data_IF_520153893203
#
_entry.id   IF_520153893203
#
_cell.length_a   1.000
_cell.length_b   1.000
_cell.length_c   1.000
_cell.angle_alpha   90.00
_cell.angle_beta   90.00
_cell.angle_gamma   90.00
#
_symmetry.space_group_name_H-M   'P 1'
#
loop_
_entity.id
_entity.type
_entity.pdbx_description
1 polymer ?
#
# COMPACT_ATOMS: atom_id res chain seq x y z
N UNK A 1 -33.90 1.92 -9.03
CA UNK A 1 -33.15 0.81 -8.78
C UNK A 1 -31.59 1.44 -9.44
N UNK A 2 -31.09 1.77 -8.06
CA UNK A 2 -29.46 2.13 -8.20
C UNK A 2 -28.64 0.89 -9.20
N UNK A 3 -28.00 1.10 -10.03
CA UNK A 3 -27.08 0.01 -10.28
C UNK A 3 -26.21 0.53 -9.48
N UNK A 4 -25.58 -0.38 -7.96
CA UNK A 4 -24.44 -0.56 -7.27
C UNK A 4 -23.06 -1.08 -8.50
N UNK A 5 -22.40 0.51 -9.19
CA UNK A 5 -21.16 -0.02 -9.56
C UNK A 5 -20.42 -0.34 -9.02
N UNK A 6 -19.67 -1.82 -8.67
CA UNK A 6 -18.81 -2.18 -7.73
C UNK A 6 -17.67 -2.91 -9.41
N UNK A 7 -16.38 -2.60 -8.74
CA UNK A 7 -15.14 -2.86 -9.30
C UNK A 7 -14.99 -4.30 -8.54
N UNK A 8 -14.35 -5.48 -9.32
CA UNK A 8 -14.00 -6.72 -8.54
C UNK A 8 -12.42 -6.70 -9.25
N UNK A 9 -11.34 -6.29 -8.04
CA UNK A 9 -10.25 -6.09 -8.06
C UNK A 9 -9.37 -7.77 -7.95
N UNK A 10 -8.48 -8.23 -7.96
CA UNK A 10 -7.76 -9.40 -7.52
C UNK A 10 -6.01 -8.34 -7.23
N UNK A 11 -6.28 -8.10 -5.67
CA UNK A 11 -5.06 -7.66 -5.02
C UNK A 11 -3.66 -8.26 -5.24
N UNK A 12 -2.71 -8.26 -5.12
CA UNK A 12 -1.28 -9.10 -4.94
C UNK A 12 -0.76 -9.51 -3.81
N UNK A 13 -1.17 -8.44 -2.68
CA UNK A 13 -0.59 -8.29 -1.53
C UNK A 13 -1.77 -8.76 -0.02
N UNK A 14 -2.50 -10.07 -0.78
CA UNK A 14 -3.75 -10.62 -0.04
C UNK A 14 -3.76 -11.33 -0.43
N UNK A 15 -3.72 -12.51 0.69
CA UNK A 15 -3.16 -13.88 0.47
C UNK A 15 -5.32 -14.52 0.16
N UNK A 16 -6.55 -13.93 0.33
CA UNK A 16 -7.62 -14.07 -0.19
C UNK A 16 -8.52 -13.32 -0.49
N UNK A 17 -9.40 -13.36 -1.40
CA UNK A 17 -10.54 -12.73 -1.84
C UNK A 17 -10.48 -11.19 -2.90
N UNK A 18 -11.12 -11.81 -3.79
CA UNK A 18 -11.37 -10.51 -4.57
C UNK A 18 -11.53 -9.25 -4.11
N UNK A 19 -11.30 -8.27 -4.33
CA UNK A 19 -11.43 -6.74 -3.78
C UNK A 19 -12.66 -6.08 -4.17
N UNK A 20 -13.40 -5.40 -3.62
CA UNK A 20 -14.57 -4.80 -4.06
C UNK A 20 -14.58 -3.55 -3.88
N UNK A 21 -14.18 -2.37 -4.61
CA UNK A 21 -14.38 -1.57 -4.91
C UNK A 21 -15.35 -0.83 -5.33
N UNK A 22 -16.30 -0.08 -4.03
CA UNK A 22 -17.83 0.55 -3.95
C UNK A 22 -17.60 2.01 -4.89
N UNK A 23 -19.10 2.04 -5.03
CA UNK A 23 -19.06 3.59 -5.82
C UNK A 23 -18.63 4.49 -4.91
N UNK A 24 -18.85 4.65 -3.65
CA UNK A 24 -18.70 5.08 -2.59
C UNK A 24 -17.11 5.72 -2.69
N UNK A 25 -16.05 4.31 -2.91
CA UNK A 25 -14.70 4.71 -3.05
C UNK A 25 -14.55 5.35 -4.30
N UNK A 26 -15.06 5.21 -5.18
CA UNK A 26 -14.69 5.74 -6.94
C UNK A 26 -15.15 7.58 -6.96
N UNK A 27 -16.22 7.63 -6.23
CA UNK A 27 -16.67 9.02 -6.01
C UNK A 27 -15.71 9.56 -4.93
N UNK A 28 -15.50 9.18 -3.80
CA UNK A 28 -14.23 10.05 -2.96
C UNK A 28 -12.63 10.23 -4.22
N UNK A 29 -12.11 9.13 -4.55
CA UNK A 29 -11.33 9.50 -5.19
C UNK A 29 -10.97 10.04 -6.35
N UNK A 30 -12.33 10.66 -7.19
CA UNK A 30 -12.32 11.75 -8.09
C UNK A 30 -12.85 12.88 -6.68
N UNK A 31 -13.30 12.98 -6.07
CA UNK A 31 -13.85 14.27 -5.20
C UNK A 31 -12.54 14.98 -4.20
N UNK A 32 -11.97 14.21 -3.70
CA UNK A 32 -10.88 14.71 -2.69
C UNK A 32 -11.31 14.93 -1.31
N UNK A 33 -12.71 14.84 -0.97
CA UNK A 33 -13.47 14.95 0.46
C UNK A 33 -12.75 14.50 1.38
N UNK A 34 -12.39 13.49 1.41
CA UNK A 34 -12.44 12.61 2.77
C UNK A 34 -10.69 12.04 2.66
N UNK A 35 -10.41 11.29 3.41
CA UNK A 35 -9.16 10.50 3.46
C UNK A 35 -9.52 9.60 2.68
N UNK A 36 -8.06 9.07 2.34
CA UNK A 36 -7.92 7.86 0.85
C UNK A 36 -8.05 6.76 1.93
N UNK A 37 -9.43 5.73 1.71
CA UNK A 37 -9.42 4.48 2.72
C UNK A 37 -7.75 3.57 2.25
N UNK A 38 -7.98 2.68 3.23
CA UNK A 38 -6.86 1.17 2.83
C UNK A 38 -6.67 0.71 1.34
N UNK A 39 -7.67 0.65 1.38
CA UNK A 39 -8.50 -0.18 0.01
C UNK A 39 -7.90 0.52 -1.38
N UNK A 40 -7.70 1.71 -1.57
CA UNK A 40 -7.29 2.74 -2.49
C UNK A 40 -6.24 2.64 -2.73
N UNK A 41 -5.25 3.10 -1.08
CA UNK A 41 -3.98 2.42 -1.51
C UNK A 41 -3.06 1.20 -1.87
N UNK A 42 -3.81 0.16 -1.40
CA UNK A 42 -3.21 -1.30 -1.89
C UNK A 42 -3.70 -1.33 -2.84
N UNK A 43 -4.78 -0.86 -3.71
CA UNK A 43 -4.89 -0.81 -5.30
C UNK A 43 -3.82 0.09 -6.27
N UNK A 44 -3.47 1.17 -5.47
CA UNK A 44 -2.37 1.86 -6.00
C UNK A 44 -0.93 0.95 -5.87
N UNK A 45 -0.58 0.46 -4.96
CA UNK A 45 0.34 -0.16 -4.85
C UNK A 45 0.14 -1.81 -5.67
N UNK A 46 -0.63 -2.26 -6.06
CA UNK A 46 -0.91 -3.27 -7.22
C UNK A 46 -0.83 -2.83 -8.11
N UNK A 47 -0.93 -1.73 -8.60
CA UNK A 47 -1.25 -0.84 -10.12
C UNK A 47 0.65 -0.46 -10.21
N UNK A 48 0.99 -0.26 -9.39
CA UNK A 48 2.98 0.05 -9.40
C UNK A 48 3.30 -1.19 -9.42
N UNK A 49 2.82 -2.30 -8.60
CA UNK A 49 3.85 -3.35 -9.22
C UNK A 49 3.55 -4.19 -10.23
N UNK A 50 2.64 -3.96 -10.40
CA UNK A 50 2.45 -4.25 -12.09
C UNK A 50 3.70 -3.49 -13.23
N UNK A 51 3.18 -2.13 -13.02
CA UNK A 51 3.75 -1.24 -13.85
C UNK A 51 5.53 -1.62 -13.69
N UNK A 52 5.87 -1.97 -12.37
CA UNK A 52 6.95 -1.83 -12.17
C UNK A 52 7.55 -3.60 -12.92
N UNK A 53 6.98 -4.63 -12.95
CA UNK A 53 6.88 -5.60 -14.18
C UNK A 53 7.27 -5.65 -15.00
N UNK A 54 6.17 -4.95 -15.97
CA UNK A 54 6.04 -4.34 -17.18
C UNK A 54 7.48 -3.68 -17.19
N UNK A 55 7.81 -2.70 -17.38
CA UNK A 55 8.97 -1.94 -17.34
C UNK A 55 9.78 -2.67 -16.75
N UNK A 56 10.42 -4.20 -16.18
CA UNK A 56 11.62 -4.44 -16.28
C UNK A 56 12.42 -4.50 -14.63
N UNK A 57 11.48 -3.77 -13.95
CA UNK A 57 11.92 -3.16 -12.92
C UNK A 57 11.48 -4.27 -11.41
N UNK A 58 10.97 -5.38 -11.62
CA UNK A 58 10.34 -6.12 -10.43
C UNK A 58 11.27 -6.47 -9.12
N UNK A 59 12.91 -6.12 -9.61
CA UNK A 59 13.87 -6.25 -8.59
C UNK A 59 13.71 -5.36 -7.93
N UNK A 60 13.34 -4.16 -8.32
CA UNK A 60 14.05 -2.64 -7.57
C UNK A 60 13.21 -2.26 -6.37
N UNK A 61 11.79 -2.04 -6.64
CA UNK A 61 10.82 -1.50 -5.40
C UNK A 61 9.65 -3.08 -5.04
N UNK A 62 9.69 -2.86 -3.46
CA UNK A 62 8.84 -3.79 -2.70
C UNK A 62 7.71 -2.55 -2.54
N UNK A 63 6.36 -3.46 -2.14
CA UNK A 63 5.29 -2.76 -1.83
C UNK A 63 5.19 -3.39 -0.44
N UNK A 64 4.69 -2.49 0.63
CA UNK A 64 4.06 -2.87 1.93
C UNK A 64 2.70 -2.71 2.05
N UNK A 65 1.82 -4.06 2.43
CA UNK A 65 0.75 -3.59 2.57
C UNK A 65 0.08 -2.68 3.80
N UNK A 66 -0.37 -1.62 3.86
CA UNK A 66 -0.43 -0.75 5.03
C UNK A 66 -1.52 -1.53 5.96
N UNK A 67 -2.29 -2.63 5.28
CA UNK A 67 -3.26 -3.45 6.65
C UNK A 67 -2.44 -4.18 7.39
N UNK A 68 -1.38 -4.58 7.20
CA UNK A 68 -0.55 -5.42 7.97
C UNK A 68 0.75 -3.94 8.79
N UNK A 69 1.22 -3.27 8.74
CA UNK A 69 1.78 -2.17 9.50
C UNK A 69 1.26 -1.09 10.10
N UNK A 70 -0.10 -1.08 10.15
CA UNK A 70 -1.25 -0.38 11.45
C UNK A 70 -0.60 -0.58 12.43
N UNK A 71 0.12 0.15 13.41
CA UNK A 71 0.80 -0.48 14.26
C UNK A 71 0.02 0.27 15.70
N UNK A 72 -0.96 0.63 15.26
CA UNK A 72 -1.93 1.26 16.88
C UNK A 72 -2.41 -0.21 17.28
N UNK A 73 -2.82 -1.32 16.77
CA UNK A 73 -2.83 -2.30 17.07
C UNK A 73 -1.94 -3.92 17.66
N UNK A 74 -0.84 -3.92 16.09
CA UNK A 74 -0.14 -5.19 16.47
C UNK A 74 1.24 -4.75 15.97
N UNK A 75 2.01 -3.45 16.92
CA UNK A 75 3.58 -3.55 16.67
C UNK A 75 4.59 -4.56 16.17
N UNK A 76 4.39 -5.88 17.19
CA UNK A 76 5.24 -7.04 16.92
C UNK A 76 4.62 -7.42 15.32
N UNK A 77 3.58 -7.70 15.24
CA UNK A 77 3.30 -8.17 13.96
C UNK A 77 3.52 -7.46 12.86
N UNK A 78 3.52 -6.12 12.86
CA UNK A 78 3.84 -5.28 12.18
C UNK A 78 5.46 -5.33 11.97
N UNK A 79 5.81 -5.70 12.39
CA UNK A 79 7.61 -5.48 12.90
C UNK A 79 7.78 -6.89 11.71
N UNK A 80 7.62 -7.86 12.36
CA UNK A 80 7.55 -9.48 11.55
C UNK A 80 6.76 -9.17 10.28
N UNK A 81 6.00 -8.69 9.74
CA UNK A 81 5.46 -8.46 8.36
C UNK A 81 6.55 -7.94 7.60
N UNK A 82 6.73 -6.96 8.11
CA UNK A 82 7.91 -5.97 7.35
C UNK A 82 9.24 -6.99 7.21
N UNK A 83 9.90 -7.40 8.49
CA UNK A 83 10.93 -8.14 8.33
C UNK A 83 11.25 -9.79 7.25
N UNK A 84 10.03 -10.31 7.17
CA UNK A 84 9.54 -11.59 6.12
C UNK A 84 9.60 -10.78 4.84
N UNK A 85 8.49 -9.44 4.78
CA UNK A 85 8.47 -8.98 3.54
C UNK A 85 10.19 -8.67 3.10
N UNK A 86 10.94 -7.98 3.59
CA UNK A 86 12.62 -7.78 3.47
C UNK A 86 13.15 -9.04 3.17
N UNK A 87 13.01 -10.01 3.39
CA UNK A 87 14.00 -10.90 3.32
C UNK A 87 13.35 -12.00 2.32
N UNK A 88 12.49 -12.17 1.87
CA UNK A 88 11.33 -12.98 1.15
C UNK A 88 11.76 -12.49 -0.68
N UNK A 89 11.50 -11.19 -0.59
CA UNK A 89 11.78 -10.48 -2.07
C UNK A 89 12.68 -9.52 -2.17
N UNK A 90 13.59 -9.08 -1.18
CA UNK A 90 14.64 -8.61 -1.35
C UNK A 90 15.26 -7.42 -2.78
N UNK A 91 14.52 -6.62 -2.47
CA UNK A 91 14.18 -5.28 -3.09
C UNK A 91 15.26 -4.24 -2.70
N UNK A 92 15.67 -3.64 -3.73
CA UNK A 92 16.42 -2.33 -3.63
C UNK A 92 15.71 -1.35 -2.66
N UNK A 93 14.65 -1.33 -2.83
CA UNK A 93 13.73 -0.17 -1.64
C UNK A 93 12.38 -0.98 -1.78
N UNK A 94 11.93 -0.47 -0.47
CA UNK A 94 10.12 -0.30 0.04
C UNK A 94 9.35 0.43 -0.05
N UNK A 95 8.35 0.69 -0.55
CA UNK A 95 7.52 1.49 -0.12
C UNK A 95 5.81 1.40 0.59
N UNK A 96 6.43 1.59 1.94
CA UNK A 96 5.46 1.78 3.03
C UNK A 96 4.46 2.32 3.62
N UNK A 97 3.24 2.86 2.75
CA UNK A 97 2.21 3.84 2.90
C UNK A 97 1.59 3.79 4.61
N UNK A 98 1.86 4.10 5.72
CA UNK A 98 1.72 4.39 7.20
C UNK A 98 0.62 5.51 7.19
N UNK A 99 -0.41 5.13 7.87
CA UNK A 99 -1.41 6.40 8.49
C UNK A 99 -1.16 6.43 9.61
N UNK A 100 -1.27 8.03 10.32
CA UNK A 100 -1.02 8.27 11.84
C UNK A 100 -1.56 9.53 11.91
N UNK A 101 -2.70 9.56 12.68
CA UNK A 101 -3.36 10.29 13.13
C UNK A 101 -4.48 10.69 11.94
N UNK A 102 -4.72 9.99 11.23
CA UNK A 102 -5.68 10.40 9.76
C UNK A 102 -4.83 11.24 8.93
N UNK A 103 -3.66 10.70 8.86
CA UNK A 103 -2.65 11.34 7.47
C UNK A 103 -1.58 9.99 7.62
N UNK A 104 -1.83 10.40 6.13
CA UNK A 104 -0.79 9.24 4.83
C UNK A 104 0.04 9.67 4.87
N UNK A 105 1.54 9.06 5.42
CA UNK A 105 2.75 8.87 4.84
C UNK A 105 3.39 8.04 4.25
N UNK A 106 4.66 8.47 3.60
CA UNK A 106 5.28 7.64 2.89
C UNK A 106 6.52 7.33 3.90
N UNK A 107 6.66 5.95 4.03
CA UNK A 107 8.01 5.40 4.44
C UNK A 107 8.64 4.83 3.59
N UNK A 108 9.70 5.18 3.29
CA UNK A 108 10.78 4.19 2.42
C UNK A 108 12.15 3.70 2.88
N UNK A 109 12.20 2.23 2.42
CA UNK A 109 13.25 1.55 3.16
C UNK A 109 14.45 1.34 2.33
N UNK A 110 15.51 1.45 2.49
CA UNK A 110 16.45 0.76 1.31
C UNK A 110 17.52 0.35 1.94
N UNK A 111 17.36 -0.76 2.13
CA UNK A 111 18.26 -1.66 3.07
C UNK A 111 19.43 -2.09 3.18
N UNK A 112 19.76 -1.87 1.18
CA UNK A 112 21.03 -2.06 0.66
C UNK A 112 22.06 -0.69 0.91
N UNK A 113 21.51 -0.03 1.39
CA UNK A 113 22.07 1.87 1.98
C UNK A 113 22.04 2.09 3.66
N UNK A 114 20.91 1.14 3.98
CA UNK A 114 20.81 1.65 5.40
C UNK A 114 20.56 2.72 5.62
N UNK A 115 19.55 3.06 4.52
CA UNK A 115 18.54 4.37 4.82
C UNK A 115 17.18 4.41 4.77
N UNK A 116 16.43 4.93 5.72
CA UNK A 116 15.07 5.27 5.68
C UNK A 116 14.82 6.49 5.52
N UNK A 117 13.55 7.11 4.52
CA UNK A 117 13.15 8.38 3.91
C UNK A 117 11.74 8.24 4.35
N UNK A 118 11.24 9.43 4.80
CA UNK A 118 10.00 9.61 5.77
C UNK A 118 9.59 10.88 4.59
N UNK A 119 8.41 10.32 3.88
CA UNK A 119 7.86 11.64 2.93
C UNK A 119 6.10 11.80 3.48
N UNK A 120 6.13 13.15 4.06
CA UNK A 120 5.19 13.44 4.61
C UNK A 120 5.09 15.04 3.94
N UNK A 121 3.29 15.26 3.42
CA UNK A 121 2.89 16.52 2.78
C UNK A 121 2.08 17.57 3.60
N UNK A 122 2.39 17.38 4.57
CA UNK A 122 2.51 18.24 5.35
C UNK A 122 3.61 18.76 6.31
N UNK A 123 4.08 19.90 5.91
CA UNK A 123 5.65 20.31 6.44
C UNK A 123 5.68 21.31 7.70
#
# INVERSE_FOLDING_TARGET
>A
MSISLSIELKLEHETSEVFVLGQSDIVELCMGNRELCITIIQIWLTYMHRLCIDLGKSGMYGFIDPCFIQSEYDSIGAQKYIQNKLQQDQKECYLLPYLNNCHWQLLVICPKKNTIVFLCSLG
#
